data_IF_327029101668
#
_entry.id   IF_327029101668
#
_cell.length_a   1.000
_cell.length_b   1.000
_cell.length_c   1.000
_cell.angle_alpha   90.00
_cell.angle_beta   90.00
_cell.angle_gamma   90.00
#
_symmetry.space_group_name_H-M   'P 1'
#
loop_
_entity.id
_entity.type
_entity.pdbx_description
1 polymer ?
#
# COMPACT_ATOMS: atom_id res chain seq x y z
N UNK A 1 8.53 12.41 10.25
CA UNK A 1 7.74 12.04 10.73
C UNK A 1 7.54 10.84 10.03
N UNK A 2 6.62 9.69 10.60
CA UNK A 2 6.38 8.46 10.20
C UNK A 2 4.95 8.65 9.97
N UNK A 3 4.14 8.33 8.43
CA UNK A 3 3.00 7.71 7.85
C UNK A 3 2.63 6.34 7.84
N UNK A 4 1.73 6.35 8.27
CA UNK A 4 0.66 4.94 8.00
C UNK A 4 -0.44 5.00 6.85
N UNK A 5 0.15 4.43 5.90
CA UNK A 5 -1.34 4.31 4.75
C UNK A 5 -1.78 2.81 5.01
N UNK A 6 -2.87 2.51 4.72
CA UNK A 6 -3.96 1.71 4.51
C UNK A 6 -4.77 1.76 2.84
N UNK A 7 -4.16 1.06 2.06
CA UNK A 7 -4.59 0.70 0.75
C UNK A 7 -5.37 -0.77 0.78
N UNK A 8 -6.70 -0.10 0.38
CA UNK A 8 -7.73 -1.57 0.43
C UNK A 8 -7.97 -1.67 -1.43
N UNK A 9 -7.88 -2.96 -1.61
CA UNK A 9 -8.04 -3.08 -3.28
C UNK A 9 -8.96 -4.32 -3.27
N UNK A 10 -9.01 -4.93 -4.74
CA UNK A 10 -10.09 -5.82 -5.09
C UNK A 10 -9.46 -6.67 -6.20
N UNK A 11 -8.85 -8.05 -6.14
CA UNK A 11 -8.71 -8.68 -7.38
C UNK A 11 -10.26 -8.90 -8.25
N UNK A 12 -9.71 -8.37 -9.65
CA UNK A 12 -10.87 -9.30 -10.71
C UNK A 12 -11.09 -10.38 -11.14
N UNK A 13 -12.13 -10.90 -11.41
CA UNK A 13 -12.37 -11.99 -11.81
C UNK A 13 -10.93 -13.17 -12.65
N UNK A 14 -10.96 -12.38 -13.86
CA UNK A 14 -9.82 -12.45 -14.34
C UNK A 14 -8.61 -12.52 -13.49
N UNK A 15 -8.14 -12.53 -12.19
CA UNK A 15 -7.07 -12.97 -11.35
C UNK A 15 -7.80 -14.30 -10.69
N UNK A 16 -8.92 -14.69 -10.48
CA UNK A 16 -9.33 -15.59 -9.64
C UNK A 16 -9.71 -16.99 -10.73
N UNK A 17 -9.83 -16.63 -11.97
CA UNK A 17 -9.64 -17.84 -13.30
C UNK A 17 -8.03 -18.29 -13.53
N UNK A 18 -6.92 -17.71 -12.61
CA UNK A 18 -5.75 -17.94 -12.62
C UNK A 18 -5.66 -19.35 -11.31
N UNK A 19 -4.97 -20.20 -12.61
CA UNK A 19 -4.66 -21.28 -11.30
C UNK A 19 -3.68 -20.60 -10.08
N UNK A 20 -3.16 -21.22 -8.97
CA UNK A 20 -2.02 -21.06 -8.41
C UNK A 20 -1.01 -20.99 -8.35
N UNK A 21 -0.39 -21.53 -9.68
CA UNK A 21 0.65 -21.27 -10.00
C UNK A 21 1.09 -20.79 -10.88
N UNK A 22 -0.17 -19.90 -11.52
CA UNK A 22 -0.26 -19.02 -12.75
C UNK A 22 0.28 -17.54 -11.58
N UNK A 23 -0.67 -17.56 -10.56
CA UNK A 23 -0.82 -16.50 -9.99
C UNK A 23 0.42 -16.45 -8.73
N UNK A 24 1.32 -17.07 -8.54
CA UNK A 24 2.39 -17.61 -7.85
C UNK A 24 3.37 -16.79 -8.78
N UNK A 25 3.75 -17.41 -10.00
CA UNK A 25 4.65 -16.90 -10.91
C UNK A 25 4.52 -15.53 -11.38
N UNK A 26 3.31 -15.02 -11.45
CA UNK A 26 2.58 -13.51 -11.83
C UNK A 26 3.07 -13.03 -10.70
N UNK A 27 2.70 -13.20 -9.59
CA UNK A 27 3.41 -12.17 -8.54
C UNK A 27 4.95 -12.05 -8.05
N UNK A 28 5.58 -12.94 -8.47
CA UNK A 28 7.08 -13.35 -8.59
C UNK A 28 7.68 -12.22 -10.07
N UNK A 29 7.29 -12.51 -10.53
CA UNK A 29 7.65 -12.05 -12.06
C UNK A 29 7.26 -10.67 -11.85
N UNK A 30 6.07 -9.97 -11.41
CA UNK A 30 5.13 -8.83 -11.96
C UNK A 30 5.36 -8.04 -10.72
N UNK A 31 5.13 -8.07 -9.20
CA UNK A 31 4.64 -8.20 -8.50
C UNK A 31 5.92 -7.76 -7.23
N UNK A 32 6.29 -8.77 -7.17
CA UNK A 32 7.31 -9.14 -6.09
C UNK A 32 8.68 -8.25 -6.46
N UNK A 33 9.28 -7.60 -7.69
CA UNK A 33 10.17 -6.82 -8.17
C UNK A 33 10.18 -5.72 -7.82
N UNK A 34 8.72 -5.08 -7.51
CA UNK A 34 8.27 -3.51 -7.40
C UNK A 34 8.47 -3.49 -5.91
N UNK A 35 7.57 -4.46 -5.10
CA UNK A 35 7.87 -4.01 -3.96
C UNK A 35 9.42 -4.18 -2.82
N UNK A 36 10.32 -5.18 -3.53
CA UNK A 36 11.90 -5.26 -3.39
C UNK A 36 12.29 -4.25 -3.73
N UNK A 37 11.72 -3.18 -4.84
CA UNK A 37 12.32 -2.12 -5.23
C UNK A 37 12.25 -0.98 -4.56
N UNK A 38 11.63 -1.15 -3.23
CA UNK A 38 11.54 0.09 -2.62
C UNK A 38 11.63 -0.57 -1.00
N UNK A 39 12.32 -1.72 -0.56
CA UNK A 39 12.43 -1.80 0.29
C UNK A 39 13.60 -1.13 0.98
N UNK A 40 13.32 -0.89 2.45
CA UNK A 40 14.47 0.27 3.12
C UNK A 40 13.45 1.34 3.46
N UNK A 41 12.96 1.94 2.33
CA UNK A 41 11.63 2.69 1.72
C UNK A 41 10.81 2.86 2.51
N UNK A 42 9.76 1.94 2.16
CA UNK A 42 8.27 1.76 2.03
C UNK A 42 8.33 0.16 2.96
N UNK A 43 8.09 0.33 3.97
CA UNK A 43 7.23 -1.24 4.62
C UNK A 43 6.52 -1.56 3.96
N UNK A 44 6.05 -2.79 3.82
CA UNK A 44 4.40 -3.34 3.24
C UNK A 44 4.40 -4.76 3.74
N UNK A 45 3.26 -4.31 4.10
CA UNK A 45 2.32 -5.96 4.80
C UNK A 45 0.90 -6.04 3.98
N UNK A 46 0.81 -7.12 3.47
CA UNK A 46 -0.45 -7.43 2.50
C UNK A 46 -1.06 -8.56 3.67
N UNK A 47 -3.14 -8.32 3.73
CA UNK A 47 -3.68 -8.77 4.39
C UNK A 47 -4.96 -9.08 3.43
N UNK A 48 -5.70 -10.81 3.86
CA UNK A 48 -6.63 -11.22 2.73
C UNK A 48 -7.72 -10.89 3.96
N UNK A 49 -9.02 -10.51 3.06
CA UNK A 49 -10.06 -9.62 3.55
C UNK A 49 -11.51 -10.77 2.91
N UNK A 50 -11.31 -11.47 1.94
CA UNK A 50 -12.18 -11.65 0.90
C UNK A 50 -13.41 -12.24 1.91
N UNK A 51 -13.40 -12.85 3.16
CA UNK A 51 -14.09 -13.64 4.10
C UNK A 51 -14.61 -12.63 4.90
N UNK A 52 -13.87 -11.57 5.05
CA UNK A 52 -14.75 -10.44 6.56
C UNK A 52 -15.12 -8.64 5.54
N UNK A 53 -14.97 -8.74 4.23
CA UNK A 53 -15.89 -7.76 3.53
C UNK A 53 -16.05 -8.04 2.32
N UNK A 54 -17.35 -7.40 2.01
CA UNK A 54 -17.65 -7.12 0.71
C UNK A 54 -17.02 -5.82 -0.38
N UNK A 55 -16.28 -5.39 0.56
CA UNK A 55 -16.36 -3.72 -0.06
C UNK A 55 -14.75 -4.09 -0.71
N UNK A 56 -14.30 -5.10 -0.41
CA UNK A 56 -12.76 -5.21 -0.98
C UNK A 56 -12.18 -6.68 -0.54
N UNK A 57 -11.77 -7.33 -1.51
CA UNK A 57 -10.95 -8.75 -1.25
C UNK A 57 -9.73 -8.77 -0.24
N UNK A 58 -8.82 -7.28 -0.02
CA UNK A 58 -7.66 -7.45 0.43
C UNK A 58 -7.18 -5.64 0.86
N UNK A 59 -6.01 -5.70 1.71
CA UNK A 59 -5.89 -4.18 1.75
C UNK A 59 -3.94 -4.50 1.91
N UNK A 60 -3.26 -3.19 2.10
CA UNK A 60 -1.70 -3.48 2.34
C UNK A 60 -1.83 -2.16 3.29
N UNK A 61 -1.15 -2.65 4.24
CA UNK A 61 -0.74 -1.08 4.88
C UNK A 61 0.74 -1.27 4.68
N UNK A 62 1.27 0.16 4.74
CA UNK A 62 2.42 0.98 4.50
C UNK A 62 3.05 1.92 5.53
N UNK A 63 4.12 1.80 5.74
CA UNK A 63 4.72 2.31 6.37
C UNK A 63 6.03 3.50 5.71
N UNK A 64 6.27 4.40 5.71
CA UNK A 64 6.99 5.23 5.22
C UNK A 64 7.31 6.58 6.12
N UNK A 65 8.78 6.92 6.17
CA UNK A 65 9.11 8.12 6.69
C UNK A 65 8.80 9.09 5.29
N UNK A 66 9.08 8.97 4.24
CA UNK A 66 8.88 10.03 3.15
C UNK A 66 7.85 9.33 1.96
N UNK A 67 6.77 10.43 2.22
CA UNK A 67 5.65 10.07 1.51
C UNK A 67 5.62 10.41 -0.13
N UNK A 68 7.02 10.81 -0.91
CA UNK A 68 7.63 11.16 -2.06
C UNK A 68 7.87 9.08 -2.77
N UNK A 69 8.55 8.57 -1.41
CA UNK A 69 8.81 6.89 -1.94
C UNK A 69 7.50 6.31 -1.96
N UNK A 70 6.53 6.54 -1.29
CA UNK A 70 5.27 5.98 -1.29
C UNK A 70 4.38 6.61 -2.68
N UNK A 71 4.56 7.56 -2.69
CA UNK A 71 4.08 7.80 -4.33
C UNK A 71 4.68 7.62 -5.41
N UNK A 72 6.11 7.27 -5.48
CA UNK A 72 6.18 6.72 -6.43
C UNK A 72 6.21 5.21 -7.01
N UNK A 73 6.25 4.63 -5.46
CA UNK A 73 6.16 3.02 -5.35
C UNK A 73 4.54 2.34 -5.52
N UNK A 74 3.51 3.62 -5.42
CA UNK A 74 2.24 3.36 -6.35
C UNK A 74 2.11 4.09 -7.91
N UNK A 75 3.01 4.62 -7.97
CA UNK A 75 3.24 5.06 -9.42
C UNK A 75 3.77 3.74 -10.28
N UNK A 76 4.77 3.14 -10.30
CA UNK A 76 5.68 1.90 -10.19
C UNK A 76 4.43 0.91 -10.06
N UNK A 77 3.53 0.54 -9.32
CA UNK A 77 2.49 -0.34 -9.13
C UNK A 77 1.77 0.09 -10.06
N UNK A 78 0.93 0.98 -10.37
CA UNK A 78 -0.38 1.22 -11.10
C UNK A 78 0.43 1.14 -12.65
N UNK A 79 1.91 1.49 -12.75
CA UNK A 79 2.23 1.19 -14.38
C UNK A 79 2.46 -0.36 -14.31
N UNK A 80 2.40 -1.40 -13.17
CA UNK A 80 2.42 -2.94 -13.55
C UNK A 80 2.00 -3.27 -14.59
N UNK A 81 2.14 -4.49 -14.77
CA UNK A 81 1.36 -5.84 -15.65
C UNK A 81 0.01 -6.21 -14.49
N UNK A 82 -0.20 -6.11 -13.48
CA UNK A 82 -0.87 -6.14 -12.56
C UNK A 82 -2.40 -4.95 -13.07
N UNK A 83 -1.72 -3.69 -13.16
CA UNK A 83 -3.07 -2.56 -13.10
C UNK A 83 -3.28 -2.87 -15.04
N UNK A 84 -1.94 -2.98 -15.65
CA UNK A 84 -2.21 -3.05 -17.08
C UNK A 84 -3.02 -4.31 -17.81
N UNK A 85 -3.35 -5.07 -17.15
CA UNK A 85 -4.10 -6.50 -17.68
C UNK A 85 -5.28 -6.38 -16.67
N UNK A 86 -5.56 -5.30 -16.11
CA UNK A 86 -6.68 -5.55 -15.27
C UNK A 86 -7.24 -6.45 -14.46
N UNK A 87 -6.45 -6.67 -13.68
CA UNK A 87 -7.08 -7.64 -12.57
C UNK A 87 -6.71 -7.15 -11.55
N UNK A 88 -6.70 -6.21 -11.14
CA UNK A 88 -6.70 -5.60 -9.77
C UNK A 88 -7.21 -3.93 -10.03
N UNK A 89 -7.79 -3.52 -8.60
CA UNK A 89 -8.27 -2.06 -8.60
C UNK A 89 -8.40 -1.42 -7.44
N UNK A 90 -7.98 -0.57 -6.99
CA UNK A 90 -7.88 0.19 -5.46
C UNK A 90 -9.42 0.38 -5.28
N UNK A 91 -9.75 0.30 -3.77
CA UNK A 91 -10.76 0.91 -3.59
C UNK A 91 -10.79 1.72 -2.31
N UNK A 92 -9.85 2.21 -1.47
CA UNK A 92 -9.10 3.61 -0.57
C UNK A 92 -8.20 3.69 -0.55
N UNK A 93 -7.54 4.22 0.18
CA UNK A 93 -6.45 5.12 0.81
C UNK A 93 -6.95 5.78 1.71
N UNK A 94 -6.02 5.37 2.95
CA UNK A 94 -6.41 6.00 4.71
C UNK A 94 -4.92 6.27 4.61
N UNK A 95 -4.49 7.90 5.40
CA UNK A 95 -3.31 7.75 5.51
C UNK A 95 -3.49 8.71 6.76
N UNK A 96 -2.50 8.35 7.68
CA UNK A 96 -2.47 9.18 8.75
C UNK A 96 -1.05 9.21 9.48
N UNK A 97 -0.69 10.22 10.43
CA UNK A 97 0.69 10.18 10.99
C UNK A 97 0.94 9.61 12.17
N UNK A 98 1.93 8.56 12.61
CA UNK A 98 1.95 7.94 13.33
C UNK A 98 2.55 8.98 14.64
N UNK A 99 1.91 9.18 15.62
CA UNK A 99 1.71 9.70 16.61
C UNK A 99 2.07 11.38 16.37
N UNK A 100 1.46 12.26 15.44
CA UNK A 100 1.41 13.15 14.76
C UNK A 100 1.24 14.05 16.03
N UNK A 101 -0.05 14.15 17.06
CA UNK A 101 -0.04 14.56 18.30
C UNK A 101 1.06 15.38 18.90
N UNK A 102 1.94 14.35 19.29
CA UNK A 102 3.18 14.40 20.10
C UNK A 102 4.32 15.57 19.50
N UNK A 103 4.25 15.27 18.02
CA UNK A 103 5.16 16.27 17.63
C UNK A 103 4.69 17.47 17.41
N UNK A 104 3.17 17.89 17.33
CA UNK A 104 2.64 19.06 17.81
C UNK A 104 2.49 19.66 19.01
N UNK A 105 2.18 18.78 20.04
CA UNK A 105 2.86 19.01 21.59
C UNK A 105 4.27 19.18 21.61
N UNK A 106 4.96 18.78 21.11
CA UNK A 106 6.78 19.49 21.45
C UNK A 106 6.24 20.70 20.82
N UNK A 107 6.23 20.99 19.50
CA UNK A 107 6.28 22.24 18.67
C UNK A 107 5.83 23.52 19.50
N UNK A 108 4.48 23.15 19.53
CA UNK A 108 3.79 23.97 21.19
C UNK A 108 4.24 24.58 21.99
N UNK A 109 5.06 23.54 22.84
CA UNK A 109 5.59 23.60 24.09
C UNK A 109 6.84 24.32 23.86
N UNK A 110 7.90 24.44 22.48
CA UNK A 110 9.27 24.92 22.86
C UNK A 110 8.94 26.12 22.03
N UNK A 111 7.86 26.53 21.23
CA UNK A 111 7.42 27.85 20.53
C UNK A 111 6.30 28.24 21.11
N UNK A 112 6.10 28.70 22.24
CA UNK A 112 4.69 29.52 22.89
C UNK A 112 4.62 30.71 22.24
N UNK A 113 4.04 30.33 21.50
CA UNK A 113 3.20 31.52 20.49
C UNK A 113 3.67 33.18 21.28
N UNK A 114 3.50 33.84 20.86
CA UNK A 114 4.02 35.12 21.60
C UNK A 114 2.42 35.76 22.28
#
# INVERSE_FOLDING_TARGET
MKYAIVITYSFHPAWLQKTWQEREDYTRIHVEPIFASYAGKVSVRLFDAEAFSTRYSDFMLLETEDLKDYYYMIETLRESQLFKDNLVEFKEVILGIEDGFRNYERDVLNHPNP
#
